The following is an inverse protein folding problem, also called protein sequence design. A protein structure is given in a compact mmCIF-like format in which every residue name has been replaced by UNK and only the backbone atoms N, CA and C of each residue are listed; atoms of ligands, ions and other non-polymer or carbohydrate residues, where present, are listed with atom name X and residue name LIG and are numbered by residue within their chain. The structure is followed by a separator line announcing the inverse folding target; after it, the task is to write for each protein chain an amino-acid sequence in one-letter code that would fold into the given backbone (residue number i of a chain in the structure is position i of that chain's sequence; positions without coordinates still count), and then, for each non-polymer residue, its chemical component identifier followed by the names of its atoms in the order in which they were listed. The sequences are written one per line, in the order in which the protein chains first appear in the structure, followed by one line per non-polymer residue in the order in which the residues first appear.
data_IF_654370671413
#
_entry.id   IF_654370671413
#
_cell.length_a   1.000
_cell.length_b   1.000
_cell.length_c   1.000
_cell.angle_alpha   90.00
_cell.angle_beta   90.00
_cell.angle_gamma   90.00
#
_symmetry.space_group_name_H-M   'P 1'
#
loop_
_entity.id
_entity.type
_entity.pdbx_description
1 polymer ?
2 non-polymer ?
3 non-polymer ?
4 non-polymer ?
5 water ?
#
# COMPACT_ATOMS: atom_id res chain seq x y z
N UNK A 18 5.08 -13.83 -21.07
CA UNK A 18 3.78 -13.09 -21.10
C UNK A 18 3.75 -12.02 -19.99
N UNK A 19 3.97 -12.38 -18.72
CA UNK A 19 3.95 -11.42 -17.58
C UNK A 19 5.20 -10.52 -17.66
N UNK A 20 5.18 -9.58 -18.62
CA UNK A 20 6.26 -8.59 -18.85
C UNK A 20 6.34 -7.64 -17.65
N UNK A 21 5.19 -7.35 -17.01
CA UNK A 21 5.11 -6.34 -15.91
C UNK A 21 5.91 -6.80 -14.70
N UNK A 22 5.81 -8.07 -14.31
CA UNK A 22 6.63 -8.61 -13.20
C UNK A 22 8.10 -8.68 -13.65
N UNK A 23 8.35 -8.99 -14.93
CA UNK A 23 9.73 -9.00 -15.48
C UNK A 23 10.39 -7.64 -15.25
N UNK A 24 9.61 -6.55 -15.29
CA UNK A 24 10.10 -5.16 -15.07
C UNK A 24 10.51 -4.98 -13.61
N UNK A 25 9.71 -5.45 -12.65
CA UNK A 25 10.06 -5.42 -11.19
C UNK A 25 11.39 -6.15 -11.01
N UNK A 26 11.54 -7.34 -11.60
CA UNK A 26 12.81 -8.12 -11.47
C UNK A 26 13.96 -7.34 -12.08
N UNK A 27 13.75 -6.66 -13.22
CA UNK A 27 14.79 -5.79 -13.85
C UNK A 27 15.14 -4.61 -12.91
N UNK A 28 14.16 -4.05 -12.18
CA UNK A 28 14.42 -2.95 -11.21
C UNK A 28 15.37 -3.45 -10.12
N UNK A 29 15.09 -4.65 -9.60
CA UNK A 29 15.90 -5.32 -8.55
C UNK A 29 17.31 -5.57 -9.11
N UNK A 30 17.41 -6.10 -10.32
CA UNK A 30 18.71 -6.36 -11.01
C UNK A 30 19.48 -5.04 -11.16
N UNK A 31 18.80 -3.98 -11.61
CA UNK A 31 19.42 -2.64 -11.82
C UNK A 31 19.96 -2.12 -10.48
N UNK A 32 19.19 -2.25 -9.41
CA UNK A 32 19.57 -1.78 -8.05
C UNK A 32 20.82 -2.56 -7.57
N UNK A 33 20.79 -3.88 -7.62
CA UNK A 33 21.94 -4.73 -7.18
C UNK A 33 23.22 -4.35 -7.94
N UNK A 34 23.13 -4.12 -9.25
CA UNK A 34 24.30 -3.82 -10.11
C UNK A 34 24.77 -2.38 -9.93
N UNK A 35 23.84 -1.41 -9.84
CA UNK A 35 24.16 0.03 -10.03
C UNK A 35 23.87 0.86 -8.79
N UNK A 36 23.18 0.31 -7.79
CA UNK A 36 22.79 1.07 -6.58
C UNK A 36 23.99 1.47 -5.76
N UNK A 37 23.82 2.52 -4.95
CA UNK A 37 24.84 2.98 -3.97
C UNK A 37 24.67 2.21 -2.68
N UNK A 38 25.79 1.81 -2.06
CA UNK A 38 25.80 1.14 -0.74
C UNK A 38 25.74 2.24 0.33
N UNK A 39 24.64 2.34 1.06
CA UNK A 39 24.45 3.38 2.13
C UNK A 39 23.84 2.72 3.37
N UNK A 40 24.29 3.16 4.55
CA UNK A 40 23.64 2.85 5.84
C UNK A 40 22.44 3.78 6.00
N UNK A 41 21.30 3.22 6.38
CA UNK A 41 20.04 3.98 6.58
C UNK A 41 20.03 4.53 8.01
N UNK A 42 18.90 5.10 8.41
CA UNK A 42 18.72 5.84 9.69
C UNK A 42 18.96 4.92 10.89
N UNK A 43 18.83 3.60 10.70
CA UNK A 43 19.00 2.59 11.77
C UNK A 43 20.46 2.13 11.83
N UNK A 44 21.28 2.53 10.86
CA UNK A 44 22.65 2.01 10.69
C UNK A 44 22.69 0.72 9.89
N UNK A 45 21.60 0.30 9.27
CA UNK A 45 21.51 -0.96 8.49
C UNK A 45 21.95 -0.68 7.05
N UNK A 46 22.79 -1.56 6.49
CA UNK A 46 23.28 -1.44 5.12
C UNK A 46 22.13 -1.62 4.13
N UNK A 47 22.06 -0.74 3.13
CA UNK A 47 21.16 -0.87 1.96
C UNK A 47 21.95 -0.61 0.69
N UNK A 48 21.40 -1.06 -0.42
CA UNK A 48 21.81 -0.74 -1.81
C UNK A 48 20.62 0.03 -2.38
N UNK A 49 20.84 1.24 -2.87
CA UNK A 49 19.76 2.22 -3.13
C UNK A 49 19.94 2.82 -4.51
N UNK A 50 18.83 3.00 -5.20
CA UNK A 50 18.70 3.89 -6.40
C UNK A 50 17.60 4.90 -6.08
N UNK A 51 17.88 6.20 -6.25
CA UNK A 51 16.86 7.26 -6.06
C UNK A 51 16.19 7.55 -7.41
N UNK A 52 14.88 7.35 -7.49
CA UNK A 52 14.10 7.67 -8.70
C UNK A 52 13.97 6.46 -9.60
N UNK A 53 12.92 5.65 -9.40
CA UNK A 53 12.61 4.53 -10.32
C UNK A 53 11.10 4.56 -10.59
N UNK A 54 10.70 4.03 -11.72
CA UNK A 54 9.29 4.09 -12.18
C UNK A 54 8.99 2.80 -12.92
N UNK A 55 7.78 2.31 -12.77
CA UNK A 55 7.30 1.10 -13.47
C UNK A 55 5.80 1.25 -13.65
N UNK A 56 5.25 0.56 -14.64
CA UNK A 56 3.79 0.59 -14.91
C UNK A 56 3.33 -0.86 -14.91
N UNK A 57 2.16 -1.09 -14.33
CA UNK A 57 1.50 -2.42 -14.26
C UNK A 57 0.10 -2.29 -14.83
N UNK A 58 -0.25 -3.14 -15.81
CA UNK A 58 -1.65 -3.19 -16.29
C UNK A 58 -2.56 -3.69 -15.17
N UNK A 59 -3.70 -3.05 -14.99
CA UNK A 59 -4.80 -3.51 -14.10
C UNK A 59 -5.99 -3.98 -14.95
N UNK A 60 -5.84 -4.06 -16.28
CA UNK A 60 -6.99 -4.35 -17.17
C UNK A 60 -7.48 -5.78 -16.91
N UNK A 61 -8.77 -6.01 -17.13
CA UNK A 61 -9.37 -7.38 -17.15
C UNK A 61 -9.17 -8.06 -15.78
N UNK A 62 -9.35 -7.30 -14.70
CA UNK A 62 -9.32 -7.78 -13.30
C UNK A 62 -7.91 -7.96 -12.75
N UNK A 63 -6.85 -7.68 -13.50
CA UNK A 63 -5.46 -8.06 -13.08
C UNK A 63 -5.04 -7.23 -11.86
N UNK A 64 -4.48 -7.90 -10.85
CA UNK A 64 -3.85 -7.22 -9.68
C UNK A 64 -2.41 -7.66 -9.67
N UNK A 65 -1.44 -6.72 -9.62
CA UNK A 65 -0.03 -7.07 -9.77
C UNK A 65 0.53 -7.64 -8.45
N UNK A 66 0.11 -8.86 -8.13
CA UNK A 66 0.60 -9.62 -6.94
C UNK A 66 1.74 -10.52 -7.42
N UNK A 67 2.97 -10.26 -7.00
CA UNK A 67 4.17 -10.93 -7.54
C UNK A 67 4.02 -12.44 -7.44
N UNK A 68 4.45 -13.16 -8.48
CA UNK A 68 4.35 -14.63 -8.57
C UNK A 68 5.70 -15.29 -8.25
N UNK A 69 6.82 -14.57 -8.36
CA UNK A 69 8.18 -15.13 -8.11
C UNK A 69 8.42 -15.27 -6.61
N UNK A 70 7.54 -14.72 -5.77
CA UNK A 70 7.62 -14.91 -4.30
C UNK A 70 6.25 -14.58 -3.71
N UNK A 71 5.75 -15.44 -2.82
CA UNK A 71 4.38 -15.27 -2.27
C UNK A 71 4.28 -13.93 -1.53
N UNK A 72 3.24 -13.16 -1.88
CA UNK A 72 2.85 -11.91 -1.17
C UNK A 72 1.80 -12.25 -0.12
N UNK A 73 1.89 -11.60 1.04
CA UNK A 73 0.95 -11.79 2.17
C UNK A 73 -0.39 -11.13 1.82
N UNK A 74 -1.13 -11.75 0.90
CA UNK A 74 -2.44 -11.26 0.42
C UNK A 74 -3.43 -11.07 1.56
N UNK A 75 -3.50 -11.98 2.53
CA UNK A 75 -4.39 -11.80 3.69
C UNK A 75 -4.05 -10.46 4.38
N UNK A 76 -2.75 -10.18 4.53
CA UNK A 76 -2.28 -8.91 5.16
C UNK A 76 -2.68 -7.72 4.32
N UNK A 77 -2.48 -7.82 3.01
CA UNK A 77 -2.84 -6.74 2.05
C UNK A 77 -4.32 -6.38 2.24
N UNK A 78 -5.20 -7.37 2.23
CA UNK A 78 -6.66 -7.11 2.27
C UNK A 78 -7.06 -6.54 3.63
N UNK A 79 -6.65 -7.18 4.74
CA UNK A 79 -7.10 -6.77 6.08
C UNK A 79 -6.54 -5.37 6.35
N UNK A 80 -5.30 -5.12 5.97
CA UNK A 80 -4.70 -3.78 6.16
C UNK A 80 -5.55 -2.76 5.42
N UNK A 81 -5.91 -3.04 4.17
CA UNK A 81 -6.64 -2.06 3.32
C UNK A 81 -8.03 -1.83 3.92
N UNK A 82 -8.71 -2.87 4.41
CA UNK A 82 -10.06 -2.68 4.99
C UNK A 82 -9.96 -1.83 6.26
N UNK A 83 -8.88 -2.02 7.01
CA UNK A 83 -8.62 -1.31 8.28
C UNK A 83 -8.31 0.17 7.98
N UNK A 84 -7.48 0.45 6.96
CA UNK A 84 -7.33 1.83 6.40
C UNK A 84 -8.70 2.43 6.08
N UNK A 85 -9.52 1.72 5.31
CA UNK A 85 -10.82 2.28 4.84
C UNK A 85 -11.73 2.58 6.03
N UNK A 86 -11.65 1.81 7.12
CA UNK A 86 -12.45 2.08 8.35
C UNK A 86 -11.96 3.34 9.05
N UNK A 87 -10.77 3.85 8.70
CA UNK A 87 -10.16 5.00 9.39
C UNK A 87 -9.50 4.58 10.69
N UNK A 88 -9.18 3.29 10.83
CA UNK A 88 -8.70 2.68 12.09
C UNK A 88 -7.18 2.87 12.20
N UNK A 89 -6.69 3.19 13.40
CA UNK A 89 -5.24 3.35 13.69
C UNK A 89 -4.84 2.48 14.88
N UNK A 90 -5.70 1.52 15.25
CA UNK A 90 -5.46 0.59 16.37
C UNK A 90 -4.85 -0.70 15.80
N UNK A 91 -3.55 -0.91 15.96
CA UNK A 91 -2.84 -2.12 15.46
C UNK A 91 -3.52 -3.40 16.02
N UNK A 92 -4.15 -3.33 17.20
CA UNK A 92 -4.75 -4.55 17.82
C UNK A 92 -5.91 -5.03 16.96
N UNK A 93 -6.66 -4.12 16.33
CA UNK A 93 -7.82 -4.51 15.47
C UNK A 93 -7.33 -5.31 14.26
N UNK A 94 -6.11 -5.03 13.79
CA UNK A 94 -5.48 -5.77 12.67
C UNK A 94 -4.94 -7.10 13.21
N UNK A 95 -4.21 -7.05 14.32
CA UNK A 95 -3.60 -8.22 15.00
C UNK A 95 -4.69 -9.27 15.31
N UNK A 96 -5.89 -8.82 15.64
CA UNK A 96 -7.05 -9.69 15.98
C UNK A 96 -7.60 -10.42 14.75
N UNK A 97 -7.20 -10.03 13.54
CA UNK A 97 -7.52 -10.76 12.29
C UNK A 97 -6.31 -11.62 11.91
N UNK A 98 -5.33 -11.72 12.79
CA UNK A 98 -4.08 -12.48 12.61
C UNK A 98 -3.05 -11.75 11.76
N UNK A 99 -3.17 -10.42 11.59
CA UNK A 99 -2.21 -9.66 10.74
C UNK A 99 -1.37 -8.77 11.67
N UNK A 100 -0.10 -9.12 11.83
CA UNK A 100 0.77 -8.57 12.91
C UNK A 100 1.75 -7.52 12.34
N UNK A 101 1.57 -7.11 11.08
CA UNK A 101 2.56 -6.25 10.37
C UNK A 101 2.79 -4.91 11.10
N UNK A 102 1.79 -4.37 11.80
CA UNK A 102 1.89 -3.08 12.55
C UNK A 102 2.18 -3.27 14.04
N UNK A 103 2.26 -4.52 14.52
CA UNK A 103 2.24 -4.77 15.99
C UNK A 103 3.48 -4.14 16.65
N UNK A 104 4.66 -4.30 16.05
CA UNK A 104 5.94 -3.78 16.57
C UNK A 104 5.82 -2.25 16.78
N UNK A 105 5.18 -1.55 15.84
CA UNK A 105 5.06 -0.08 15.84
C UNK A 105 4.01 0.38 16.86
N UNK A 106 3.14 -0.52 17.32
CA UNK A 106 2.12 -0.20 18.34
C UNK A 106 2.50 -0.69 19.74
N UNK A 107 3.64 -1.36 19.89
CA UNK A 107 4.09 -1.99 21.17
C UNK A 107 4.41 -0.93 22.22
N UNK A 108 4.14 -1.23 23.49
CA UNK A 108 4.49 -0.38 24.66
C UNK A 108 5.94 0.12 24.52
N UNK A 109 6.86 -0.75 24.09
CA UNK A 109 8.30 -0.45 23.94
C UNK A 109 8.51 0.65 22.88
N UNK A 110 7.94 0.46 21.68
CA UNK A 110 8.05 1.40 20.53
C UNK A 110 7.41 2.74 20.90
N UNK A 111 6.22 2.71 21.51
CA UNK A 111 5.49 3.95 21.86
C UNK A 111 6.37 4.80 22.78
N UNK A 112 6.94 4.17 23.82
CA UNK A 112 7.81 4.83 24.82
C UNK A 112 9.09 5.35 24.14
N UNK A 113 9.69 4.59 23.23
CA UNK A 113 10.89 5.02 22.45
C UNK A 113 10.57 6.25 21.60
N UNK A 114 9.34 6.39 21.10
CA UNK A 114 8.92 7.51 20.21
C UNK A 114 8.32 8.65 21.02
N UNK A 115 8.38 8.57 22.35
CA UNK A 115 7.84 9.61 23.27
C UNK A 115 6.32 9.67 23.23
N UNK A 116 5.64 8.54 23.02
CA UNK A 116 4.16 8.42 23.03
C UNK A 116 3.74 7.64 24.29
N UNK A 117 4.38 7.93 25.44
CA UNK A 117 4.21 7.17 26.70
C UNK A 117 2.76 7.26 27.19
N UNK A 118 2.04 8.32 26.81
CA UNK A 118 0.62 8.60 27.13
C UNK A 118 -0.35 7.72 26.30
N UNK A 119 0.11 7.08 25.23
CA UNK A 119 -0.77 6.29 24.34
C UNK A 119 -0.95 4.86 24.85
N UNK A 120 -2.13 4.31 24.61
CA UNK A 120 -2.47 2.88 24.85
C UNK A 120 -1.73 2.02 23.83
N UNK A 121 -1.32 0.82 24.25
CA UNK A 121 -0.70 -0.16 23.33
C UNK A 121 -1.61 -0.35 22.11
N UNK A 122 -1.00 -0.43 20.92
CA UNK A 122 -1.72 -0.53 19.63
C UNK A 122 -1.94 0.82 18.93
N UNK A 123 -1.79 1.95 19.62
CA UNK A 123 -2.16 3.27 19.03
C UNK A 123 -1.02 3.73 18.12
N UNK A 124 -1.23 3.71 16.80
CA UNK A 124 -0.18 4.04 15.81
C UNK A 124 -0.15 5.54 15.53
N UNK A 125 -1.06 6.33 16.12
CA UNK A 125 -1.21 7.76 15.78
C UNK A 125 -1.97 7.97 14.47
N UNK A 126 -1.99 9.24 13.96
CA UNK A 126 -2.77 9.70 12.80
C UNK A 126 -2.17 9.22 11.46
N UNK A 127 -2.05 7.90 11.30
CA UNK A 127 -1.46 7.30 10.07
C UNK A 127 -2.57 7.15 9.03
N UNK A 128 -2.29 6.39 7.96
CA UNK A 128 -3.11 6.24 6.73
C UNK A 128 -4.61 6.35 7.00
N UNK A 129 -5.17 5.45 7.81
CA UNK A 129 -6.62 5.39 7.99
C UNK A 129 -7.18 6.73 8.43
N UNK A 130 -6.54 7.33 9.43
CA UNK A 130 -6.97 8.62 10.00
C UNK A 130 -6.89 9.71 8.93
N UNK A 131 -5.77 9.74 8.18
CA UNK A 131 -5.60 10.74 7.11
C UNK A 131 -6.63 10.52 6.01
N UNK A 132 -6.89 9.27 5.61
CA UNK A 132 -7.79 9.00 4.47
C UNK A 132 -9.21 9.48 4.80
N UNK A 133 -9.65 9.33 6.05
CA UNK A 133 -11.09 9.55 6.40
C UNK A 133 -11.29 10.82 7.22
N UNK A 134 -10.26 11.38 7.88
CA UNK A 134 -10.40 12.48 8.88
C UNK A 134 -9.26 13.50 8.77
N UNK A 135 -8.76 13.75 7.56
CA UNK A 135 -7.57 14.60 7.36
C UNK A 135 -7.83 16.00 7.96
N UNK A 136 -6.98 16.43 8.89
CA UNK A 136 -7.03 17.78 9.48
C UNK A 136 -7.66 17.77 10.85
N UNK A 137 -8.44 16.75 11.21
CA UNK A 137 -9.00 16.59 12.57
C UNK A 137 -7.87 16.50 13.61
N UNK A 138 -8.11 16.96 14.83
CA UNK A 138 -7.14 16.84 15.93
C UNK A 138 -7.15 15.39 16.40
N UNK A 139 -6.02 14.70 16.29
CA UNK A 139 -5.88 13.31 16.81
C UNK A 139 -5.88 13.36 18.35
N UNK A 140 -6.71 12.53 18.97
CA UNK A 140 -6.84 12.45 20.45
C UNK A 140 -6.79 10.97 20.88
N UNK A 141 -6.19 10.10 20.07
CA UNK A 141 -6.04 8.66 20.39
C UNK A 141 -6.96 7.77 19.58
N UNK A 142 -6.61 6.49 19.48
CA UNK A 142 -7.26 5.51 18.59
C UNK A 142 -8.69 5.21 19.06
N UNK A 143 -8.97 5.37 20.36
CA UNK A 143 -10.27 4.93 20.96
C UNK A 143 -11.32 6.01 20.74
N UNK A 144 -10.93 7.24 20.38
CA UNK A 144 -11.85 8.38 20.15
C UNK A 144 -12.69 8.11 18.90
N UNK A 145 -13.95 8.53 18.91
CA UNK A 145 -14.88 8.48 17.76
C UNK A 145 -14.69 9.78 16.96
N UNK A 146 -14.31 9.68 15.68
CA UNK A 146 -13.98 10.84 14.81
C UNK A 146 -15.06 11.04 13.74
N UNK A 147 -16.18 10.30 13.85
CA UNK A 147 -17.33 10.38 12.90
C UNK A 147 -17.55 11.84 12.52
N UNK A 148 -17.42 12.14 11.22
CA UNK A 148 -17.70 13.46 10.58
C UNK A 148 -16.63 14.51 10.91
N UNK A 149 -15.53 14.15 11.59
CA UNK A 149 -14.43 15.10 11.88
C UNK A 149 -13.41 15.08 10.72
N UNK A 150 -12.93 16.25 10.31
CA UNK A 150 -11.88 16.41 9.29
C UNK A 150 -12.37 16.07 7.89
N UNK A 151 -11.45 15.96 6.94
CA UNK A 151 -11.77 15.81 5.50
C UNK A 151 -11.69 14.34 5.13
N UNK A 152 -12.79 13.81 4.61
CA UNK A 152 -12.86 12.42 4.12
C UNK A 152 -12.30 12.40 2.71
N UNK A 153 -10.98 12.29 2.58
CA UNK A 153 -10.31 12.31 1.26
C UNK A 153 -10.86 11.17 0.41
N UNK A 154 -11.08 10.02 1.02
CA UNK A 154 -11.47 8.82 0.26
C UNK A 154 -12.85 9.08 -0.36
N UNK A 155 -13.80 9.62 0.40
CA UNK A 155 -15.14 10.00 -0.12
C UNK A 155 -14.99 11.06 -1.22
N UNK A 156 -14.12 12.04 -0.99
CA UNK A 156 -13.92 13.15 -1.96
C UNK A 156 -13.40 12.61 -3.29
N UNK A 157 -12.39 11.71 -3.29
CA UNK A 157 -11.81 11.25 -4.58
C UNK A 157 -12.86 10.40 -5.30
N UNK A 158 -13.69 9.63 -4.59
CA UNK A 158 -14.74 8.80 -5.25
C UNK A 158 -15.77 9.77 -5.85
N UNK A 159 -16.10 10.84 -5.14
CA UNK A 159 -17.00 11.90 -5.65
C UNK A 159 -16.42 12.49 -6.95
N UNK A 160 -15.14 12.81 -6.95
CA UNK A 160 -14.48 13.38 -8.15
C UNK A 160 -14.51 12.39 -9.30
N UNK A 161 -14.17 11.12 -9.07
CA UNK A 161 -14.11 10.11 -10.15
C UNK A 161 -15.50 9.97 -10.79
N UNK A 162 -16.54 9.99 -9.98
CA UNK A 162 -17.94 9.82 -10.49
C UNK A 162 -18.39 11.09 -11.22
N UNK A 163 -18.14 12.27 -10.66
CA UNK A 163 -18.77 13.54 -11.12
C UNK A 163 -17.86 14.31 -12.08
N UNK A 164 -16.54 14.21 -11.90
CA UNK A 164 -15.55 14.96 -12.72
C UNK A 164 -14.38 14.04 -13.04
N UNK A 165 -14.64 12.97 -13.81
CA UNK A 165 -13.63 11.93 -14.06
C UNK A 165 -12.34 12.46 -14.71
N UNK A 166 -12.38 13.65 -15.32
CA UNK A 166 -11.19 14.20 -16.03
C UNK A 166 -10.39 15.10 -15.10
N UNK A 167 -10.80 15.26 -13.84
CA UNK A 167 -10.13 16.15 -12.87
C UNK A 167 -8.64 15.80 -12.79
N UNK A 168 -7.81 16.84 -12.73
CA UNK A 168 -6.35 16.74 -12.51
C UNK A 168 -6.03 16.86 -11.02
N UNK A 169 -7.06 16.82 -10.15
CA UNK A 169 -6.92 17.15 -8.71
C UNK A 169 -7.37 15.97 -7.83
N UNK A 170 -7.33 14.75 -8.34
CA UNK A 170 -7.83 13.56 -7.60
C UNK A 170 -6.66 12.90 -6.87
N UNK A 171 -6.41 13.33 -5.66
CA UNK A 171 -5.22 12.96 -4.85
C UNK A 171 -5.69 12.41 -3.51
N UNK A 172 -5.15 11.26 -3.13
CA UNK A 172 -5.26 10.70 -1.78
C UNK A 172 -3.87 10.80 -1.12
N UNK A 173 -3.74 11.59 -0.07
CA UNK A 173 -2.43 11.88 0.55
C UNK A 173 -2.45 11.57 2.04
N UNK A 174 -1.49 10.77 2.48
CA UNK A 174 -1.22 10.49 3.92
C UNK A 174 -0.14 11.44 4.47
N UNK A 175 0.55 12.21 3.61
CA UNK A 175 1.71 13.04 4.03
C UNK A 175 1.16 14.33 4.66
N UNK A 176 0.65 14.24 5.87
CA UNK A 176 0.07 15.39 6.61
C UNK A 176 1.21 15.94 7.47
N UNK A 177 1.82 17.02 7.02
CA UNK A 177 3.08 17.56 7.63
C UNK A 177 2.88 17.79 9.13
N UNK A 178 1.77 18.43 9.50
CA UNK A 178 1.47 18.81 10.91
C UNK A 178 1.37 17.54 11.79
N UNK A 179 0.96 16.42 11.19
CA UNK A 179 0.72 15.16 11.93
C UNK A 179 1.93 14.22 11.91
N UNK A 180 2.97 14.49 11.12
CA UNK A 180 4.09 13.53 10.94
C UNK A 180 4.65 13.15 12.31
N UNK A 181 4.80 14.13 13.20
CA UNK A 181 5.48 13.94 14.51
C UNK A 181 4.67 12.98 15.40
N UNK A 182 3.35 12.87 15.18
CA UNK A 182 2.41 12.02 15.97
C UNK A 182 2.35 10.58 15.41
N UNK A 183 2.85 10.35 14.20
CA UNK A 183 2.73 9.03 13.53
C UNK A 183 3.81 8.06 14.04
N UNK A 184 3.45 6.78 14.12
CA UNK A 184 4.38 5.67 14.42
C UNK A 184 5.51 5.72 13.39
N UNK A 185 5.19 6.06 12.15
CA UNK A 185 6.13 6.09 11.00
C UNK A 185 5.54 7.09 9.99
N UNK A 186 6.34 7.98 9.36
CA UNK A 186 5.83 8.83 8.29
C UNK A 186 5.52 7.88 7.14
N UNK A 187 4.48 8.16 6.33
CA UNK A 187 4.01 7.21 5.33
C UNK A 187 5.05 6.96 4.22
N UNK A 188 5.32 5.69 3.94
CA UNK A 188 6.17 5.27 2.80
C UNK A 188 5.41 5.44 1.49
N UNK A 189 4.15 5.00 1.46
CA UNK A 189 3.23 5.22 0.30
C UNK A 189 2.55 6.55 0.56
N UNK A 190 3.15 7.60 0.01
CA UNK A 190 3.04 9.02 0.41
C UNK A 190 1.80 9.71 -0.16
N UNK A 191 1.53 9.50 -1.44
CA UNK A 191 0.26 9.92 -2.08
C UNK A 191 0.03 9.11 -3.34
N UNK A 192 -1.21 9.12 -3.75
CA UNK A 192 -1.71 8.42 -4.95
C UNK A 192 -2.60 9.41 -5.68
N UNK A 193 -2.35 9.56 -6.97
CA UNK A 193 -3.24 10.32 -7.86
C UNK A 193 -4.05 9.34 -8.71
N UNK A 194 -5.32 9.67 -8.92
CA UNK A 194 -6.22 8.87 -9.77
C UNK A 194 -6.62 9.70 -10.97
N UNK A 195 -6.93 8.99 -12.07
CA UNK A 195 -7.38 9.59 -13.34
C UNK A 195 -8.27 8.59 -14.06
N UNK A 196 -9.24 9.11 -14.82
CA UNK A 196 -10.12 8.26 -15.66
C UNK A 196 -9.86 8.62 -17.12
N UNK A 197 -9.53 7.61 -17.92
CA UNK A 197 -9.49 7.67 -19.40
C UNK A 197 -10.24 6.44 -19.94
N UNK A 198 -11.01 6.60 -21.01
CA UNK A 198 -11.56 5.44 -21.76
C UNK A 198 -12.47 4.66 -20.82
N UNK A 199 -13.14 5.36 -19.90
CA UNK A 199 -13.90 4.75 -18.80
C UNK A 199 -13.04 3.77 -18.01
N UNK A 200 -11.72 4.02 -17.94
CA UNK A 200 -10.74 3.18 -17.19
C UNK A 200 -10.06 4.03 -16.11
N UNK A 201 -10.14 3.58 -14.86
CA UNK A 201 -9.52 4.25 -13.68
C UNK A 201 -8.07 3.79 -13.61
N UNK A 202 -7.15 4.74 -13.57
CA UNK A 202 -5.70 4.49 -13.39
C UNK A 202 -5.23 5.16 -12.11
N UNK A 203 -4.10 4.72 -11.61
CA UNK A 203 -3.56 5.18 -10.32
C UNK A 203 -2.06 5.44 -10.52
N UNK A 204 -1.55 6.56 -10.02
CA UNK A 204 -0.08 6.77 -9.91
C UNK A 204 0.25 6.89 -8.43
N UNK A 205 1.07 5.95 -7.93
CA UNK A 205 1.44 5.89 -6.51
C UNK A 205 2.84 6.48 -6.36
N UNK A 206 2.96 7.50 -5.52
CA UNK A 206 4.28 8.07 -5.16
C UNK A 206 4.71 7.45 -3.83
N UNK A 207 5.73 6.59 -3.90
CA UNK A 207 6.28 5.90 -2.72
C UNK A 207 7.68 6.46 -2.43
N UNK A 208 7.82 7.25 -1.35
CA UNK A 208 9.08 7.96 -1.04
C UNK A 208 10.19 6.95 -0.73
N UNK A 209 9.81 5.75 -0.30
CA UNK A 209 10.73 4.74 0.26
C UNK A 209 10.12 3.35 0.04
N UNK A 210 10.88 2.45 -0.59
CA UNK A 210 10.42 1.07 -0.80
C UNK A 210 11.55 0.07 -0.69
N UNK A 211 11.42 -0.91 0.20
CA UNK A 211 12.34 -2.08 0.18
C UNK A 211 11.80 -3.06 -0.85
N UNK A 212 12.62 -3.42 -1.83
CA UNK A 212 12.21 -4.26 -2.98
C UNK A 212 11.87 -5.67 -2.49
N UNK A 213 12.47 -6.13 -1.40
CA UNK A 213 12.28 -7.49 -0.85
C UNK A 213 10.88 -7.71 -0.28
N UNK A 214 10.39 -6.82 0.57
CA UNK A 214 9.16 -7.09 1.36
C UNK A 214 8.10 -6.01 1.12
N UNK A 215 8.48 -4.76 1.32
CA UNK A 215 7.52 -3.65 1.26
C UNK A 215 6.90 -3.49 -0.11
N UNK A 216 7.73 -3.33 -1.16
CA UNK A 216 7.24 -2.87 -2.48
C UNK A 216 6.23 -3.86 -3.04
N UNK A 217 6.47 -5.20 -3.05
CA UNK A 217 5.46 -6.13 -3.57
C UNK A 217 4.12 -6.03 -2.82
N UNK A 218 4.18 -5.83 -1.49
CA UNK A 218 2.99 -5.71 -0.64
C UNK A 218 2.23 -4.45 -1.06
N UNK A 219 2.96 -3.34 -1.22
CA UNK A 219 2.36 -2.02 -1.56
C UNK A 219 1.73 -2.05 -2.97
N UNK A 220 2.39 -2.66 -3.94
CA UNK A 220 1.87 -2.83 -5.33
C UNK A 220 0.53 -3.59 -5.28
N UNK A 221 0.47 -4.70 -4.55
CA UNK A 221 -0.78 -5.47 -4.41
C UNK A 221 -1.85 -4.58 -3.79
N UNK A 222 -1.49 -3.83 -2.75
CA UNK A 222 -2.43 -3.00 -1.96
C UNK A 222 -3.05 -1.94 -2.88
N UNK A 223 -2.25 -1.21 -3.65
CA UNK A 223 -2.77 -0.09 -4.48
C UNK A 223 -3.46 -0.62 -5.73
N UNK A 224 -2.99 -1.75 -6.28
CA UNK A 224 -3.72 -2.47 -7.34
C UNK A 224 -5.12 -2.82 -6.87
N UNK A 225 -5.24 -3.42 -5.68
CA UNK A 225 -6.54 -3.81 -5.09
C UNK A 225 -7.39 -2.56 -4.86
N UNK A 226 -6.83 -1.53 -4.24
CA UNK A 226 -7.61 -0.30 -3.95
C UNK A 226 -8.21 0.27 -5.24
N UNK A 227 -7.40 0.35 -6.30
CA UNK A 227 -7.84 0.93 -7.59
C UNK A 227 -9.03 0.11 -8.14
N UNK A 228 -8.96 -1.21 -8.06
CA UNK A 228 -10.08 -2.11 -8.45
C UNK A 228 -11.32 -1.82 -7.59
N UNK A 229 -11.16 -1.65 -6.28
CA UNK A 229 -12.30 -1.45 -5.35
C UNK A 229 -12.99 -0.12 -5.69
N UNK A 230 -12.20 0.93 -5.92
CA UNK A 230 -12.75 2.27 -6.28
C UNK A 230 -13.44 2.15 -7.64
N UNK A 231 -12.80 1.49 -8.62
CA UNK A 231 -13.32 1.33 -9.99
C UNK A 231 -14.68 0.63 -9.86
N UNK A 232 -14.74 -0.42 -9.04
CA UNK A 232 -15.98 -1.24 -8.84
C UNK A 232 -17.12 -0.35 -8.39
N UNK A 233 -16.92 0.38 -7.31
CA UNK A 233 -17.94 1.25 -6.65
C UNK A 233 -18.30 2.42 -7.58
N UNK A 234 -17.42 2.79 -8.54
CA UNK A 234 -17.67 3.92 -9.49
C UNK A 234 -18.20 3.37 -10.83
N UNK A 235 -18.32 2.05 -11.00
CA UNK A 235 -18.85 1.43 -12.24
C UNK A 235 -17.89 1.56 -13.40
N UNK A 236 -16.59 1.49 -13.14
CA UNK A 236 -15.53 1.72 -14.15
C UNK A 236 -14.68 0.45 -14.31
N UNK A 237 -14.06 0.31 -15.48
CA UNK A 237 -12.97 -0.64 -15.70
C UNK A 237 -11.71 -0.02 -15.07
N UNK A 238 -10.63 -0.78 -15.02
CA UNK A 238 -9.35 -0.34 -14.45
C UNK A 238 -8.34 -0.27 -15.60
N UNK A 239 -7.41 0.68 -15.54
CA UNK A 239 -6.40 0.85 -16.59
C UNK A 239 -5.05 0.35 -16.13
N UNK A 240 -4.26 1.23 -15.50
CA UNK A 240 -2.88 0.89 -15.13
C UNK A 240 -2.53 1.51 -13.78
N UNK A 241 -1.50 0.96 -13.14
CA UNK A 241 -0.88 1.50 -11.91
C UNK A 241 0.55 1.92 -12.27
N UNK A 242 0.82 3.21 -12.19
CA UNK A 242 2.19 3.79 -12.23
C UNK A 242 2.75 3.71 -10.81
N UNK A 243 3.92 3.11 -10.67
CA UNK A 243 4.62 3.03 -9.36
C UNK A 243 5.87 3.87 -9.45
N UNK A 244 5.91 4.96 -8.68
CA UNK A 244 7.06 5.91 -8.67
C UNK A 244 7.75 5.73 -7.34
N UNK A 245 9.04 5.41 -7.36
CA UNK A 245 9.84 5.24 -6.13
C UNK A 245 10.83 6.39 -5.97
N UNK A 246 10.93 6.91 -4.74
CA UNK A 246 12.07 7.75 -4.33
C UNK A 246 13.25 6.87 -4.03
N UNK A 247 13.46 6.50 -2.77
CA UNK A 247 14.55 5.55 -2.41
C UNK A 247 14.07 4.10 -2.65
N UNK A 248 14.41 3.55 -3.81
CA UNK A 248 14.20 2.13 -4.14
C UNK A 248 15.43 1.36 -3.64
N UNK A 249 15.27 0.52 -2.62
CA UNK A 249 16.44 -0.10 -1.97
C UNK A 249 16.23 -1.59 -1.68
N UNK A 250 17.37 -2.28 -1.62
CA UNK A 250 17.50 -3.67 -1.10
C UNK A 250 18.37 -3.61 0.15
N UNK A 251 17.86 -4.19 1.23
CA UNK A 251 18.64 -4.41 2.47
C UNK A 251 19.74 -5.44 2.14
N UNK A 252 20.96 -5.12 2.54
CA UNK A 252 22.17 -5.99 2.36
C UNK A 252 21.88 -7.43 2.79
N UNK A 253 21.18 -7.61 3.92
CA UNK A 253 20.87 -8.96 4.47
C UNK A 253 19.74 -9.63 3.69
N UNK A 254 19.26 -9.05 2.58
CA UNK A 254 18.22 -9.64 1.69
C UNK A 254 18.81 -9.95 0.31
N UNK A 255 20.08 -9.64 0.05
CA UNK A 255 20.68 -9.71 -1.31
C UNK A 255 20.59 -11.15 -1.85
N UNK A 256 20.93 -12.15 -1.03
CA UNK A 256 20.90 -13.58 -1.44
C UNK A 256 19.46 -14.00 -1.77
N UNK A 257 18.49 -13.66 -0.91
CA UNK A 257 17.04 -13.92 -1.13
C UNK A 257 16.61 -13.33 -2.48
N UNK A 258 16.99 -12.09 -2.80
CA UNK A 258 16.56 -11.46 -4.07
C UNK A 258 17.32 -12.06 -5.26
N UNK A 259 18.60 -12.39 -5.09
CA UNK A 259 19.37 -13.12 -6.15
C UNK A 259 18.67 -14.45 -6.48
N UNK A 260 18.07 -15.10 -5.46
CA UNK A 260 17.27 -16.34 -5.62
C UNK A 260 16.05 -16.03 -6.49
N UNK A 261 15.28 -15.01 -6.10
CA UNK A 261 14.02 -14.60 -6.78
C UNK A 261 14.32 -14.25 -8.25
N UNK A 262 15.48 -13.66 -8.54
CA UNK A 262 15.86 -13.22 -9.91
C UNK A 262 16.08 -14.43 -10.83
N UNK A 263 16.30 -15.63 -10.28
CA UNK A 263 16.49 -16.86 -11.08
C UNK A 263 15.13 -17.42 -11.51
N UNK A 264 14.02 -16.87 -11.03
CA UNK A 264 12.66 -17.44 -11.25
C UNK A 264 11.95 -16.71 -12.38
N UNK A 265 11.18 -17.43 -13.19
CA UNK A 265 10.42 -16.87 -14.34
C UNK A 265 9.02 -16.52 -13.83
N UNK A 266 8.54 -15.27 -14.02
CA UNK A 266 7.21 -14.91 -13.52
C UNK A 266 6.10 -15.76 -14.18
N UNK A 267 5.02 -15.96 -13.44
CA UNK A 267 3.73 -16.50 -13.93
C UNK A 267 2.79 -15.33 -14.22
N UNK A 268 1.66 -15.60 -14.87
CA UNK A 268 0.63 -14.57 -15.12
C UNK A 268 0.11 -14.06 -13.76
N UNK A 269 -0.11 -12.75 -13.63
CA UNK A 269 -0.71 -12.14 -12.42
C UNK A 269 -2.11 -12.69 -12.20
N UNK A 270 -2.58 -12.77 -10.94
CA UNK A 270 -3.95 -13.15 -10.68
C UNK A 270 -4.92 -12.02 -11.04
N UNK A 271 -6.20 -12.33 -10.99
CA UNK A 271 -7.30 -11.36 -11.20
C UNK A 271 -8.11 -11.32 -9.92
N UNK A 272 -8.86 -10.24 -9.75
CA UNK A 272 -9.73 -10.06 -8.56
C UNK A 272 -11.14 -9.86 -9.09
N UNK A 273 -12.12 -10.35 -8.34
CA UNK A 273 -13.52 -9.96 -8.59
C UNK A 273 -14.21 -9.85 -7.25
N UNK A 274 -15.33 -9.13 -7.23
CA UNK A 274 -16.05 -8.76 -6.01
C UNK A 274 -17.42 -9.43 -6.04
N UNK A 275 -17.89 -9.88 -4.88
CA UNK A 275 -19.19 -10.58 -4.74
C UNK A 275 -20.00 -9.87 -3.66
N UNK A 276 -21.31 -10.01 -3.71
CA UNK A 276 -22.22 -9.34 -2.77
C UNK A 276 -22.68 -8.03 -3.38
N UNK A 277 -23.48 -7.26 -2.66
CA UNK A 277 -24.05 -6.00 -3.19
C UNK A 277 -23.14 -4.88 -2.68
N UNK A 278 -21.96 -4.72 -3.28
CA UNK A 278 -20.98 -3.70 -2.79
C UNK A 278 -21.28 -2.38 -3.53
N UNK A 279 -21.96 -1.45 -2.85
CA UNK A 279 -22.39 -0.15 -3.43
C UNK A 279 -21.38 0.96 -3.08
N UNK A 280 -20.81 0.94 -1.86
CA UNK A 280 -19.87 1.98 -1.37
C UNK A 280 -18.54 1.36 -0.92
N UNK A 281 -17.53 2.22 -0.80
CA UNK A 281 -16.15 1.81 -0.45
C UNK A 281 -16.16 1.15 0.94
N UNK A 282 -17.13 1.54 1.79
CA UNK A 282 -17.25 1.08 3.20
C UNK A 282 -17.92 -0.31 3.29
N UNK A 283 -18.43 -0.85 2.19
CA UNK A 283 -19.24 -2.10 2.19
C UNK A 283 -18.37 -3.31 1.85
N UNK A 284 -17.10 -3.13 1.47
CA UNK A 284 -16.22 -4.28 1.18
C UNK A 284 -15.91 -5.01 2.48
N UNK A 285 -15.84 -6.34 2.41
CA UNK A 285 -15.46 -7.25 3.51
C UNK A 285 -14.43 -8.24 2.98
N UNK A 286 -13.73 -8.93 3.88
CA UNK A 286 -12.71 -9.91 3.45
C UNK A 286 -13.36 -10.88 2.47
N UNK A 287 -14.59 -11.29 2.77
CA UNK A 287 -15.31 -12.35 2.03
C UNK A 287 -15.75 -11.82 0.66
N UNK A 288 -15.99 -10.51 0.51
CA UNK A 288 -16.45 -9.91 -0.77
C UNK A 288 -15.31 -9.89 -1.81
N UNK A 289 -14.06 -10.13 -1.39
CA UNK A 289 -12.89 -9.97 -2.30
C UNK A 289 -12.38 -11.35 -2.70
N UNK A 290 -12.52 -11.70 -3.98
CA UNK A 290 -12.12 -13.03 -4.53
C UNK A 290 -10.88 -12.85 -5.40
N UNK A 291 -9.75 -13.42 -4.97
CA UNK A 291 -8.49 -13.46 -5.73
C UNK A 291 -8.43 -14.76 -6.55
N UNK A 292 -8.31 -14.63 -7.86
CA UNK A 292 -8.39 -15.79 -8.78
C UNK A 292 -7.02 -16.11 -9.37
N UNK A 293 -6.63 -17.38 -9.31
CA UNK A 293 -5.46 -17.89 -10.05
C UNK A 293 -4.19 -17.23 -9.51
N UNK A 294 -4.07 -17.12 -8.18
CA UNK A 294 -2.81 -16.69 -7.53
C UNK A 294 -2.06 -17.95 -7.05
N UNK A 295 -1.07 -18.37 -7.82
CA UNK A 295 -0.24 -19.55 -7.47
C UNK A 295 1.23 -19.11 -7.56
N UNK A 296 1.74 -18.41 -6.53
CA UNK A 296 3.14 -17.98 -6.54
C UNK A 296 4.13 -19.11 -6.24
N UNK A 297 5.39 -18.92 -6.61
CA UNK A 297 6.51 -19.73 -6.06
C UNK A 297 6.62 -19.39 -4.58
N UNK A 298 7.26 -20.25 -3.75
CA UNK A 298 7.31 -20.01 -2.30
C UNK A 298 7.82 -18.62 -1.87
N UNK A 299 7.29 -18.08 -0.76
CA UNK A 299 7.89 -16.94 -0.02
C UNK A 299 9.39 -17.23 0.18
N UNK A 300 10.23 -16.19 0.15
CA UNK A 300 11.69 -16.36 0.37
C UNK A 300 12.01 -15.74 1.73
N UNK A 301 12.83 -16.43 2.52
CA UNK A 301 13.22 -16.03 3.91
C UNK A 301 14.19 -14.85 3.77
N UNK A 302 13.87 -13.71 4.41
CA UNK A 302 14.65 -12.45 4.27
C UNK A 302 15.15 -11.98 5.65
#
# INVERSE_FOLDING_TARGET
MKSSGAHGNVMGDAGVLKNEDESKYLDQVRYILKNGERIDDRTGTGTISVFGMHSVYSLRNGVVPVLTTKRVYWKGVVEELLWFIRGDTNAKHLSEKGVRIWDANGSRQFLDQCGFSDRSEGDLGPIYGFQWRHCGAEYRGMDTDYTNQGIDQLSEIIDLIKNEPHSRRIILSAWNVKDLKLMALPPCHTLAQFAVRNGELSCQLYQRSGDMGLGVPFNLASYGLLTHMIAHVCGLKTGHLCHVLGDAHVYMNHVDALQEQLKRQPRQFPTVRFIGNIKTIDDFTYESIVLENYQPMPAIKMAMAV
#
